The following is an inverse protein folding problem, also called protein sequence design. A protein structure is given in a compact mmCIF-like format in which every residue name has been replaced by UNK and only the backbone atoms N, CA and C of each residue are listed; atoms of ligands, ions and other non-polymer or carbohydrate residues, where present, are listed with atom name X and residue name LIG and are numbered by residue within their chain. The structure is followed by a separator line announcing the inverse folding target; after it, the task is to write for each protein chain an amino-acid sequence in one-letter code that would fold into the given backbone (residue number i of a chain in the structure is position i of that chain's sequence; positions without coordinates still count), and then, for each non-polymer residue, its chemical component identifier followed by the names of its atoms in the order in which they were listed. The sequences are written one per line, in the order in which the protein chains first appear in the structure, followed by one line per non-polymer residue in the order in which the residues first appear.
data_IF_634120025055
#
_entry.id   IF_634120025055
#
_cell.length_a   1.000
_cell.length_b   1.000
_cell.length_c   1.000
_cell.angle_alpha   90.00
_cell.angle_beta   90.00
_cell.angle_gamma   90.00
#
_symmetry.space_group_name_H-M   'P 1'
#
loop_
_entity.id
_entity.type
_entity.pdbx_description
1 polymer ?
#
# COMPACT_ATOMS: atom_id res chain seq x y z
N UNK A 1 -28.16 -2.85 2.21
CA UNK A 1 -26.52 -3.49 2.32
C UNK A 1 -26.70 -2.81 0.60
N UNK A 2 -26.40 -1.45 0.01
CA UNK A 2 -26.80 -0.70 -0.80
C UNK A 2 -25.79 -1.10 -1.91
N UNK A 3 -25.15 -1.72 -1.83
CA UNK A 3 -23.98 -2.02 -2.80
C UNK A 3 -23.19 -0.28 -2.59
N UNK A 4 -22.97 0.42 -2.04
CA UNK A 4 -22.31 1.57 -2.34
C UNK A 4 -20.49 1.11 -2.48
N UNK A 5 -20.23 0.06 -1.45
CA UNK A 5 -18.91 -0.46 -1.34
C UNK A 5 -18.50 -1.33 -1.92
N UNK A 6 -17.39 -2.19 -2.56
CA UNK A 6 -17.03 -3.69 -2.31
C UNK A 6 -16.39 -4.17 -0.62
N UNK A 7 -15.56 -3.05 -0.54
CA UNK A 7 -14.95 -3.05 0.62
C UNK A 7 -14.71 -1.42 1.43
N UNK A 8 -14.13 -1.57 2.46
CA UNK A 8 -14.23 -0.86 3.36
C UNK A 8 -12.97 -1.34 4.57
N UNK A 9 -11.65 -0.35 5.19
CA UNK A 9 -11.28 -1.09 5.98
C UNK A 9 -11.27 0.31 6.95
N UNK A 10 -11.84 -0.26 7.97
CA UNK A 10 -11.76 0.45 9.28
C UNK A 10 -11.10 0.53 10.15
N UNK A 11 -10.44 1.74 10.81
CA UNK A 11 -9.68 1.46 11.75
C UNK A 11 -10.01 1.68 13.25
N UNK A 12 -8.75 1.41 14.05
CA UNK A 12 -9.29 1.04 15.39
C UNK A 12 -7.63 1.30 15.85
N UNK A 13 -7.67 2.66 17.17
CA UNK A 13 -6.47 3.27 17.67
C UNK A 13 -6.27 2.10 18.93
N UNK A 14 -5.39 1.59 19.36
CA UNK A 14 -4.97 1.13 20.91
C UNK A 14 -3.83 2.28 21.33
N UNK A 15 -4.16 2.27 22.35
CA UNK A 15 -3.10 3.58 23.11
C UNK A 15 -2.80 2.99 24.47
N UNK A 16 -1.71 2.86 24.55
CA UNK A 16 -0.36 2.99 26.05
C UNK A 16 0.32 3.42 26.27
N UNK A 17 0.24 3.93 28.00
CA UNK A 17 1.66 4.73 28.16
C UNK A 17 3.03 3.95 28.71
N UNK A 18 3.86 3.88 28.03
CA UNK A 18 5.39 3.35 28.43
C UNK A 18 6.49 4.88 28.21
N UNK A 19 7.44 3.98 28.57
CA UNK A 19 9.00 4.79 28.44
C UNK A 19 10.23 4.12 27.32
N UNK A 20 9.26 3.87 26.27
CA UNK A 20 10.16 3.35 25.17
C UNK A 20 11.41 4.25 24.48
N UNK A 21 11.93 3.74 24.36
CA UNK A 21 13.09 4.40 23.28
C UNK A 21 12.27 4.53 22.03
N UNK A 22 12.61 5.51 21.43
CA UNK A 22 12.16 5.04 19.86
C UNK A 22 12.76 4.42 18.84
N UNK A 23 14.36 4.51 18.62
CA UNK A 23 15.30 4.32 18.11
C UNK A 23 15.71 2.74 18.71
N UNK A 24 15.65 2.55 19.75
CA UNK A 24 16.11 0.87 20.14
C UNK A 24 14.55 -0.23 20.09
N UNK A 25 13.08 0.63 19.76
CA UNK A 25 11.86 0.07 19.17
C UNK A 25 11.98 -0.39 18.24
N UNK A 26 11.83 0.73 17.16
CA UNK A 26 12.34 0.51 15.89
C UNK A 26 13.02 -0.55 15.63
N UNK A 27 14.45 -0.64 15.94
CA UNK A 27 15.66 -1.80 16.14
C UNK A 27 14.89 -2.95 16.28
N UNK A 28 14.01 -3.56 17.38
CA UNK A 28 13.56 -4.39 17.75
C UNK A 28 12.38 -4.65 16.94
N UNK A 29 11.83 -4.05 16.29
CA UNK A 29 10.63 -4.03 15.05
C UNK A 29 11.25 -4.56 13.95
N UNK A 30 12.33 -3.82 13.59
CA UNK A 30 12.89 -4.44 12.35
C UNK A 30 13.86 -5.69 12.28
N UNK A 31 14.10 -6.35 13.12
CA UNK A 31 14.60 -7.62 13.70
C UNK A 31 13.48 -8.83 13.80
N UNK A 32 12.58 -8.30 14.03
CA UNK A 32 11.53 -8.99 13.71
C UNK A 32 10.33 -9.01 12.17
N UNK A 33 10.15 -7.67 12.12
CA UNK A 33 9.43 -7.71 10.85
C UNK A 33 10.20 -6.53 9.63
N UNK A 34 10.96 -7.74 9.16
CA UNK A 34 12.13 -7.09 7.62
C UNK A 34 11.30 -6.14 6.37
N UNK A 35 10.52 -5.65 6.78
CA UNK A 35 9.36 -4.59 5.87
C UNK A 35 10.15 -3.89 4.74
N UNK A 36 10.24 -3.79 3.62
CA UNK A 36 11.20 -2.88 2.55
C UNK A 36 11.24 -1.13 2.91
N UNK A 37 9.56 -1.08 3.24
CA UNK A 37 8.90 0.79 3.31
C UNK A 37 9.52 1.05 5.04
N UNK A 38 10.10 0.61 5.47
CA UNK A 38 10.29 0.60 6.88
C UNK A 38 10.90 1.98 7.44
N UNK A 39 10.11 3.29 8.14
CA UNK A 39 11.14 3.84 8.50
C UNK A 39 10.62 4.32 9.92
N UNK A 40 11.81 5.55 10.52
CA UNK A 40 11.68 5.89 11.79
C UNK A 40 11.59 7.42 11.58
N UNK A 41 10.48 8.84 11.59
CA UNK A 41 11.06 9.75 11.92
C UNK A 41 10.78 10.31 13.49
N UNK A 42 11.74 11.23 13.21
CA UNK A 42 11.83 11.78 14.77
C UNK A 42 11.55 13.32 14.85
N UNK A 43 11.04 13.29 15.05
CA UNK A 43 10.71 14.92 16.00
C UNK A 43 10.82 15.42 17.32
N UNK A 44 10.80 16.53 17.50
CA UNK A 44 10.87 17.04 18.69
C UNK A 44 10.00 16.89 19.68
N UNK A 45 8.82 16.89 19.71
CA UNK A 45 7.18 16.17 19.95
C UNK A 45 6.87 15.02 19.83
N UNK A 46 7.19 13.78 19.07
CA UNK A 46 6.63 12.67 18.56
C UNK A 46 7.74 11.82 17.83
N UNK A 47 7.33 10.52 17.64
CA UNK A 47 8.31 9.66 17.11
C UNK A 47 7.23 8.86 16.00
N UNK A 48 7.60 9.00 15.01
CA UNK A 48 6.77 7.76 13.71
C UNK A 48 7.87 6.13 13.72
N UNK A 49 7.01 5.35 14.02
CA UNK A 49 7.87 4.60 13.55
C UNK A 49 6.87 3.70 12.76
N UNK A 50 7.60 2.68 11.68
CA UNK A 50 6.45 2.19 10.51
C UNK A 50 7.26 1.10 10.03
N UNK A 51 6.87 -0.52 9.96
CA UNK A 51 6.96 -1.69 9.11
C UNK A 51 5.90 -1.26 7.70
N UNK A 52 6.43 -0.87 6.94
CA UNK A 52 5.60 -0.83 5.71
C UNK A 52 6.06 -1.95 5.10
N UNK A 53 5.15 -2.86 4.35
CA UNK A 53 5.61 -3.83 3.34
C UNK A 53 5.29 -3.20 1.76
N UNK A 54 4.13 -2.29 1.90
CA UNK A 54 3.96 -1.60 0.46
C UNK A 54 4.46 0.19 -0.08
N UNK A 55 5.05 -0.48 -1.14
CA UNK A 55 4.97 0.81 -2.27
C UNK A 55 3.74 1.02 -3.14
N UNK A 56 3.29 2.30 -2.56
CA UNK A 56 2.54 3.25 -2.88
C UNK A 56 2.81 3.48 -4.43
N UNK A 57 3.82 3.90 -4.70
CA UNK A 57 4.11 4.55 -5.55
C UNK A 57 5.84 4.89 -6.05
N UNK A 58 6.36 4.38 -7.48
CA UNK A 58 7.77 5.09 -7.61
C UNK A 58 7.82 5.42 -8.85
N UNK A 59 7.71 6.89 -9.38
CA UNK A 59 8.67 7.29 -10.39
C UNK A 59 10.11 7.16 -10.72
N UNK A 60 10.15 7.24 -11.55
CA UNK A 60 11.30 7.02 -12.49
C UNK A 60 11.44 7.72 -13.80
N UNK A 61 11.92 9.11 -14.10
CA UNK A 61 11.72 9.54 -15.10
C UNK A 61 9.91 10.04 -15.29
N UNK A 62 9.73 9.45 -16.78
CA UNK A 62 8.55 9.52 -17.35
C UNK A 62 7.18 8.18 -16.54
N UNK A 63 8.41 7.40 -15.99
CA UNK A 63 7.79 5.58 -15.64
C UNK A 63 6.93 5.87 -14.40
N UNK A 64 5.71 5.67 -13.93
CA UNK A 64 5.14 5.37 -12.71
C UNK A 64 5.41 3.81 -12.57
N UNK A 65 5.16 3.15 -11.54
CA UNK A 65 5.34 1.73 -11.15
C UNK A 65 4.47 2.40 -9.66
N UNK A 66 3.52 1.15 -9.69
CA UNK A 66 2.50 0.96 -8.38
C UNK A 66 2.86 -0.55 -8.19
N UNK A 67 2.61 -1.36 -6.69
CA UNK A 67 2.76 -2.43 -6.27
C UNK A 67 2.37 -3.20 -5.22
N UNK A 68 0.54 -2.86 -5.39
CA UNK A 68 -0.48 -2.88 -4.95
C UNK A 68 0.01 -4.69 -3.85
N UNK A 69 -0.11 -4.59 -2.81
CA UNK A 69 -0.30 -6.13 -2.20
C UNK A 69 -2.13 -6.25 -1.66
N UNK A 70 -2.18 -7.23 -1.93
CA UNK A 70 -3.77 -7.79 -1.26
C UNK A 70 -3.29 -9.51 -1.55
N UNK A 71 -3.44 -10.04 0.03
CA UNK A 71 -3.59 -11.45 0.27
C UNK A 71 -2.06 -11.41 1.03
N UNK A 72 -2.19 -12.18 2.34
CA UNK A 72 -0.84 -11.92 3.29
C UNK A 72 -1.56 -13.49 3.56
N UNK A 73 -0.20 -14.73 3.78
CA UNK A 73 -0.20 -15.93 4.49
C UNK A 73 0.76 -15.90 5.40
N UNK A 74 1.16 -16.42 6.40
CA UNK A 74 1.91 -16.65 7.39
C UNK A 74 2.91 -17.46 6.84
N UNK A 75 4.14 -17.37 7.21
CA UNK A 75 5.11 -18.49 6.47
C UNK A 75 5.66 -19.42 7.51
N UNK A 76 5.30 -20.76 7.33
CA UNK A 76 5.89 -21.76 8.55
C UNK A 76 7.80 -21.89 7.75
N UNK A 77 8.29 -22.94 8.65
CA UNK A 77 9.74 -23.19 8.10
C UNK A 77 9.12 -24.33 7.01
N UNK A 78 8.14 -25.08 6.95
CA UNK A 78 7.94 -25.70 6.02
C UNK A 78 6.92 -25.90 4.27
N UNK A 79 6.71 -24.42 4.23
CA UNK A 79 6.12 -23.79 3.17
C UNK A 79 6.79 -23.58 2.26
N UNK A 80 6.71 -23.53 0.91
CA UNK A 80 7.36 -23.06 -0.15
C UNK A 80 6.23 -22.04 -1.22
N UNK A 81 7.12 -21.17 -1.78
CA UNK A 81 6.52 -20.07 -2.59
C UNK A 81 5.31 -20.72 -3.51
N UNK A 82 5.68 -22.04 -3.91
CA UNK A 82 4.54 -22.58 -5.13
C UNK A 82 3.89 -22.98 -3.88
N UNK A 83 3.61 -23.33 -2.80
CA UNK A 83 2.29 -23.62 -1.94
C UNK A 83 1.47 -22.16 -1.68
N UNK A 84 2.42 -20.95 -1.16
CA UNK A 84 1.89 -20.07 -1.01
C UNK A 84 1.02 -19.40 -2.45
N UNK A 85 1.72 -19.55 -3.31
CA UNK A 85 0.94 -19.33 -4.87
C UNK A 85 -0.32 -20.08 -4.98
N UNK A 86 0.00 -21.65 -4.98
CA UNK A 86 -1.32 -22.36 -5.16
C UNK A 86 -2.69 -21.92 -4.13
N UNK A 87 -1.83 -21.33 -2.67
CA UNK A 87 -2.82 -21.02 -1.73
C UNK A 87 -3.78 -19.79 -2.28
N UNK A 88 -2.79 -18.80 -2.97
CA UNK A 88 -3.84 -17.91 -3.25
C UNK A 88 -4.88 -17.65 -4.46
N UNK A 89 -4.26 -18.64 -5.42
CA UNK A 89 -5.22 -19.01 -6.23
C UNK A 89 -6.40 -19.65 -6.36
N UNK A 90 -6.54 -20.85 -5.15
CA UNK A 90 -7.18 -21.37 -4.98
C UNK A 90 -8.28 -20.85 -4.26
N UNK A 91 -7.74 -19.55 -3.38
CA UNK A 91 -8.81 -18.98 -2.10
C UNK A 91 -9.17 -17.92 -3.62
N UNK A 92 -10.69 -17.97 -3.64
CA UNK A 92 -11.67 -17.32 -4.29
C UNK A 92 -11.73 -15.52 -3.58
N UNK A 93 -11.59 -15.54 -2.27
CA UNK A 93 -11.86 -14.35 -1.34
C UNK A 93 -10.71 -13.91 -1.85
N UNK A 94 -9.76 -14.37 -1.54
CA UNK A 94 -8.39 -13.07 -1.92
C UNK A 94 -8.02 -13.24 -3.63
N UNK A 95 -8.21 -13.95 -4.34
CA UNK A 95 -8.42 -13.69 -5.66
C UNK A 95 -9.27 -12.41 -5.95
N UNK A 96 -10.22 -12.33 -5.38
CA UNK A 96 -11.05 -11.79 -6.19
C UNK A 96 -11.35 -10.27 -5.18
N UNK A 97 -10.24 -9.99 -3.97
CA UNK A 97 -9.83 -8.99 -3.18
C UNK A 97 -8.79 -8.68 -4.24
N UNK A 98 -8.06 -9.10 -4.48
CA UNK A 98 -6.60 -8.99 -4.91
C UNK A 98 -6.79 -7.92 -6.58
N UNK A 99 -7.96 -8.75 -7.27
CA UNK A 99 -8.45 -8.18 -8.70
C UNK A 99 -8.69 -6.70 -8.50
N UNK A 100 -9.77 -6.30 -7.55
CA UNK A 100 -10.55 -5.57 -7.24
C UNK A 100 -9.39 -4.20 -6.72
N UNK A 101 -8.45 -4.97 -5.90
CA UNK A 101 -7.49 -3.63 -5.38
C UNK A 101 -6.44 -3.72 -6.70
N UNK A 102 -6.08 -4.61 -7.90
CA UNK A 102 -5.56 -3.70 -8.90
C UNK A 102 -6.19 -3.36 -9.91
N UNK A 103 -7.70 -3.37 -10.14
CA UNK A 103 -8.22 -2.26 -11.17
C UNK A 103 -8.34 -1.35 -10.53
N UNK A 104 -8.74 -1.12 -9.44
CA UNK A 104 -8.73 0.55 -8.34
C UNK A 104 -7.24 1.27 -8.58
N UNK A 105 -6.03 0.71 -8.53
CA UNK A 105 -4.89 1.02 -8.83
C UNK A 105 -4.46 1.53 -10.45
N UNK A 106 -5.29 0.61 -11.19
CA UNK A 106 -4.79 0.85 -12.58
C UNK A 106 -5.77 2.04 -13.07
N UNK A 107 -6.66 1.70 -12.61
CA UNK A 107 -7.98 3.23 -12.47
C UNK A 107 -7.14 4.50 -12.36
N UNK A 108 -6.68 4.65 -10.97
CA UNK A 108 -5.88 5.61 -10.37
C UNK A 108 -4.50 6.27 -11.49
N UNK A 109 -3.67 4.96 -11.77
CA UNK A 109 -2.69 5.26 -12.80
C UNK A 109 -3.57 6.08 -14.24
N UNK A 110 -4.22 5.61 -15.01
CA UNK A 110 -4.76 5.90 -15.75
C UNK A 110 -5.48 7.56 -15.85
N UNK A 111 -5.47 7.77 -14.75
CA UNK A 111 -5.99 9.24 -14.81
C UNK A 111 -4.85 9.93 -15.00
N UNK A 112 -3.51 9.82 -14.72
CA UNK A 112 -2.23 10.14 -14.98
C UNK A 112 -1.22 9.80 -16.17
N UNK A 113 -1.49 8.82 -16.60
CA UNK A 113 -0.63 7.91 -17.51
C UNK A 113 -1.40 8.15 -19.28
N UNK A 114 -0.39 8.30 -19.81
CA UNK A 114 -1.29 7.97 -21.58
C UNK A 114 -1.56 7.16 -21.52
N UNK A 115 -3.06 7.44 -22.48
CA UNK A 115 -4.00 6.12 -22.96
C UNK A 115 -2.68 4.75 -23.20
N UNK A 116 -3.39 3.98 -22.87
CA UNK A 116 -3.01 2.80 -23.76
C UNK A 116 -1.72 2.07 -22.91
N UNK A 117 -1.18 2.66 -22.00
CA UNK A 117 0.44 2.75 -21.00
C UNK A 117 0.55 1.99 -19.60
N UNK A 118 -0.83 2.31 -19.63
CA UNK A 118 -1.10 1.29 -18.08
C UNK A 118 -1.34 -0.35 -18.35
N UNK A 119 -0.31 -0.26 -17.74
CA UNK A 119 0.10 -2.27 -18.15
C UNK A 119 0.27 -3.04 -16.90
N UNK A 120 0.23 -4.52 -16.67
CA UNK A 120 0.48 -5.01 -15.74
C UNK A 120 1.56 -6.11 -16.03
N UNK A 121 2.79 -5.17 -15.48
CA UNK A 121 4.20 -5.58 -15.63
C UNK A 121 4.39 -7.38 -14.70
N UNK A 122 3.79 -7.33 -13.70
CA UNK A 122 4.35 -8.99 -12.93
C UNK A 122 2.74 -9.24 -12.65
N UNK A 123 1.98 -9.94 -12.48
CA UNK A 123 0.68 -10.39 -12.15
C UNK A 123 0.86 -11.04 -10.76
N UNK A 124 -0.28 -11.56 -9.95
CA UNK A 124 -0.22 -12.21 -9.02
C UNK A 124 0.86 -12.53 -8.57
N UNK A 125 2.45 -12.25 -8.41
CA UNK A 125 3.59 -13.62 -7.97
C UNK A 125 3.27 -12.99 -6.16
N UNK A 126 3.83 -14.32 -5.52
CA UNK A 126 4.19 -14.20 -4.36
C UNK A 126 5.51 -14.08 -4.06
N UNK A 127 5.49 -13.10 -2.94
CA UNK A 127 6.90 -12.01 -2.68
C UNK A 127 6.79 -12.88 -1.31
N UNK A 128 8.63 -13.64 -0.82
CA UNK A 128 8.60 -13.84 0.05
C UNK A 128 9.31 -13.15 1.18
N UNK A 129 8.78 -13.21 2.12
CA UNK A 129 9.42 -12.50 3.60
C UNK A 129 10.03 -13.43 4.60
N UNK A 130 10.47 -12.72 5.66
CA UNK A 130 10.65 -13.52 6.77
C UNK A 130 10.18 -14.13 7.38
N UNK A 131 8.73 -14.24 8.12
CA UNK A 131 7.46 -15.25 8.24
C UNK A 131 6.35 -14.72 7.45
N UNK A 132 6.28 -14.17 6.09
CA UNK A 132 5.30 -14.26 5.18
C UNK A 132 5.31 -14.04 3.95
N UNK A 133 3.91 -14.57 3.20
CA UNK A 133 3.98 -14.46 2.12
C UNK A 133 3.14 -13.42 1.63
N UNK A 134 3.57 -12.56 0.52
CA UNK A 134 2.40 -11.40 0.17
C UNK A 134 2.09 -12.02 -1.23
N UNK A 135 0.96 -11.42 -2.08
CA UNK A 135 0.21 -11.79 -3.05
C UNK A 135 0.08 -10.25 -3.56
N UNK A 136 1.24 -10.09 -4.50
CA UNK A 136 1.63 -9.35 -4.94
C UNK A 136 1.30 -8.90 -7.15
N UNK A 137 0.70 -7.71 -7.21
CA UNK A 137 1.12 -6.98 -8.63
C UNK A 137 1.69 -6.00 -8.86
N UNK A 138 2.52 -6.09 -10.14
CA UNK A 138 3.07 -4.70 -10.55
C UNK A 138 2.32 -3.83 -11.38
N UNK A 139 2.01 -2.82 -11.43
CA UNK A 139 1.46 -2.17 -12.34
C UNK A 139 2.25 -0.90 -12.32
N UNK A 140 2.53 -0.68 -14.22
CA UNK A 140 3.32 0.01 -14.74
C UNK A 140 2.57 1.11 -15.70
N UNK A 141 3.07 2.71 -15.92
CA UNK A 141 2.32 3.40 -17.04
C UNK A 141 3.08 4.16 -17.12
N UNK A 142 3.22 5.19 -17.83
CA UNK A 142 4.22 6.02 -18.65
C UNK A 142 3.04 7.66 -18.49
N UNK A 143 3.88 8.75 -17.74
CA UNK A 143 2.77 9.90 -17.48
C UNK A 143 2.43 10.54 -18.73
N UNK A 144 1.65 11.31 -18.27
CA UNK A 144 1.33 12.00 -19.77
C UNK A 144 2.40 13.65 -19.73
N UNK A 145 2.26 14.32 -20.25
CA UNK A 145 3.03 15.47 -20.33
C UNK A 145 2.91 16.33 -19.07
N UNK A 146 3.42 17.17 -18.78
CA UNK A 146 2.97 18.12 -17.86
C UNK A 146 2.10 17.48 -16.42
N UNK A 147 2.74 16.68 -16.15
CA UNK A 147 1.83 16.30 -15.30
C UNK A 147 2.71 16.82 -13.78
N UNK A 148 2.11 17.33 -12.55
CA UNK A 148 3.10 17.83 -11.83
C UNK A 148 3.32 16.49 -10.81
N UNK A 149 4.11 16.52 -9.96
CA UNK A 149 4.12 15.63 -8.51
C UNK A 149 2.76 15.93 -7.37
N UNK A 150 2.11 17.40 -7.63
CA UNK A 150 1.49 17.33 -7.18
C UNK A 150 0.41 16.43 -7.76
N UNK A 151 -0.18 16.55 -9.01
CA UNK A 151 -0.99 15.49 -9.84
C UNK A 151 -0.86 14.08 -9.81
N UNK A 152 0.00 13.51 -9.25
CA UNK A 152 0.42 12.03 -8.86
C UNK A 152 0.54 11.84 -7.92
N UNK A 153 0.63 12.53 -6.87
CA UNK A 153 0.26 12.60 -5.65
C UNK A 153 -1.68 12.18 -5.32
N UNK A 154 -1.95 13.67 -6.06
CA UNK A 154 -3.33 13.38 -6.07
C UNK A 154 -4.46 12.42 -6.53
N UNK A 155 -3.90 11.76 -7.41
CA UNK A 155 -4.43 10.92 -8.57
C UNK A 155 -4.00 9.54 -7.27
N UNK A 156 -3.05 8.99 -6.92
CA UNK A 156 -2.83 7.98 -6.28
C UNK A 156 -2.86 7.44 -4.59
N UNK A 157 -3.38 9.03 -3.76
CA UNK A 157 -3.75 9.10 -2.36
C UNK A 157 -4.92 9.42 -2.25
N UNK A 158 -5.52 8.79 -1.39
CA UNK A 158 -5.09 7.39 -0.07
C UNK A 158 -4.58 6.60 -0.79
N UNK A 159 -4.23 5.35 -0.99
CA UNK A 159 -3.42 3.91 -1.52
C UNK A 159 -5.25 3.21 -1.08
N UNK A 160 -5.69 2.52 -1.97
CA UNK A 160 -6.82 1.67 -2.10
C UNK A 160 -7.07 0.77 -0.46
N UNK A 161 -5.81 0.49 -0.69
CA UNK A 161 -5.03 -0.93 -0.05
C UNK A 161 -5.60 -0.67 1.63
N UNK A 162 -5.68 0.59 2.20
CA UNK A 162 -5.98 1.43 3.20
C UNK A 162 -7.08 2.23 3.42
N UNK A 163 -7.84 2.16 2.62
CA UNK A 163 -9.29 2.80 2.36
C UNK A 163 -10.35 1.71 2.17
N UNK A 164 -10.54 1.27 0.91
CA UNK A 164 -11.37 0.54 0.53
C UNK A 164 -11.64 0.92 -1.31
N UNK A 165 -12.73 0.43 -1.33
CA UNK A 165 -13.26 0.47 -2.56
C UNK A 165 -14.41 0.62 -3.67
N UNK A 166 -15.37 1.38 -3.79
CA UNK A 166 -14.45 2.50 -4.41
C UNK A 166 -14.24 3.34 -3.53
N UNK A 167 -12.87 4.07 -3.93
CA UNK A 167 -12.03 5.06 -3.41
C UNK A 167 -13.39 6.51 -2.65
N UNK A 168 -13.84 7.24 -3.80
CA UNK A 168 -14.80 8.02 -3.10
C UNK A 168 -15.64 7.90 -2.18
N UNK A 169 -16.75 6.56 -2.66
CA UNK A 169 -17.75 6.07 -1.92
C UNK A 169 -16.98 5.87 -0.43
N UNK A 170 -15.61 5.23 -0.69
CA UNK A 170 -15.61 4.62 0.70
C UNK A 170 -15.08 5.39 1.51
N UNK A 171 -14.73 6.76 1.40
CA UNK A 171 -13.86 7.82 2.25
C UNK A 171 -15.16 8.25 2.53
N UNK A 172 -16.29 9.03 1.86
CA UNK A 172 -17.52 9.22 2.12
C UNK A 172 -18.31 8.49 3.60
N UNK A 173 -18.05 7.09 3.36
CA UNK A 173 -18.58 5.80 4.51
C UNK A 173 -17.61 6.06 5.73
N UNK A 174 -16.53 6.09 5.27
CA UNK A 174 -15.28 6.43 6.51
C UNK A 174 -15.43 7.72 7.39
N UNK A 175 -15.81 8.52 6.82
CA UNK A 175 -16.19 9.96 7.16
C UNK A 175 -16.95 10.49 8.28
N UNK A 176 -18.21 9.31 7.65
CA UNK A 176 -19.26 9.29 8.61
C UNK A 176 -19.04 7.95 9.78
N UNK A 177 -18.41 7.45 9.47
CA UNK A 177 -18.48 6.05 10.49
C UNK A 177 -17.42 6.46 11.29
N UNK A 178 -16.31 6.84 11.38
CA UNK A 178 -14.79 7.01 12.27
C UNK A 178 -15.11 8.22 12.78
N UNK A 179 -15.15 7.86 14.28
CA UNK A 179 -15.44 9.17 14.91
C UNK A 179 -13.96 9.53 15.30
N UNK A 180 -12.78 9.02 15.08
CA UNK A 180 -11.60 9.69 15.27
C UNK A 180 -10.96 9.93 14.45
N UNK A 181 -10.29 11.23 13.72
CA UNK A 181 -9.13 11.08 12.79
C UNK A 181 -8.19 10.29 12.70
N UNK A 182 -7.93 9.57 11.61
CA UNK A 182 -6.65 8.88 11.41
C UNK A 182 -5.24 9.03 11.37
N UNK A 183 -5.32 10.99 11.31
CA UNK A 183 -3.80 11.57 11.17
C UNK A 183 -3.26 11.25 10.03
N UNK A 184 -1.94 10.66 10.51
CA UNK A 184 -0.71 9.84 9.49
C UNK A 184 -0.67 8.43 9.81
N UNK A 185 -1.96 7.85 10.24
CA UNK A 185 -2.74 6.85 10.20
C UNK A 185 -3.34 6.41 8.79
N UNK A 186 -2.39 5.17 7.78
CA UNK A 186 -3.06 5.35 6.09
C UNK A 186 -2.58 6.20 5.58
N UNK A 187 -1.62 7.23 6.39
CA UNK A 187 -1.10 8.02 5.05
C UNK A 187 0.65 7.60 4.32
N UNK A 188 1.23 7.92 3.86
CA UNK A 188 2.27 7.78 2.92
C UNK A 188 3.25 8.87 3.28
N UNK A 189 4.59 8.13 3.42
CA UNK A 189 5.86 8.59 3.77
C UNK A 189 6.72 8.05 2.38
N UNK A 190 7.36 9.26 1.86
CA UNK A 190 8.21 9.18 0.84
C UNK A 190 9.54 10.43 0.34
N UNK A 191 10.61 10.46 -0.77
CA UNK A 191 10.70 11.31 -0.86
C UNK A 191 10.75 11.67 -2.24
N UNK A 192 10.65 13.08 -2.96
CA UNK A 192 11.12 13.43 -4.47
C UNK A 192 12.56 14.16 -4.11
N UNK A 193 12.98 13.33 -5.08
CA UNK A 193 14.66 13.84 -5.74
C UNK A 193 14.56 15.39 -6.63
N UNK A 194 16.06 15.78 -6.43
CA UNK A 194 15.93 17.08 -7.08
C UNK A 194 15.55 16.94 -8.99
N UNK A 195 16.05 15.90 -9.45
CA UNK A 195 15.46 15.24 -10.69
C UNK A 195 13.99 14.51 -10.90
N UNK A 196 13.44 14.94 -9.73
CA UNK A 196 11.70 14.75 -10.11
C UNK A 196 11.54 13.28 -9.32
N UNK A 197 12.11 12.31 -9.49
CA UNK A 197 12.41 10.87 -9.23
C UNK A 197 11.39 10.75 -7.77
N UNK A 198 10.88 9.85 -7.57
CA UNK A 198 10.00 9.97 -6.15
C UNK A 198 9.31 8.22 -6.15
N UNK A 199 9.88 8.15 -4.71
CA UNK A 199 8.85 7.26 -4.03
C UNK A 199 8.46 7.28 -2.50
N UNK A 200 6.95 6.93 -2.62
CA UNK A 200 5.98 6.53 -1.60
C UNK A 200 5.49 5.29 -1.18
#
# INVERSE_FOLDING_TARGET
KLGETYQIKICQTYTNKSNLDAVNFFWKLMKINESPESFLIRDKDYNIISCSPETLLEKKKNIIVTKPIAGTLNRTKKMTSKFAKDFFQKNEKESKEHNMIVDMERNDLSRICKTGTVKINKLKTVEKYRDLYHYVTKIRGSLKKNISNHDIISAMMPGGSVIGCPKISTLNLLNSREKINRNIYTGSFGYINANGDMRF
#
